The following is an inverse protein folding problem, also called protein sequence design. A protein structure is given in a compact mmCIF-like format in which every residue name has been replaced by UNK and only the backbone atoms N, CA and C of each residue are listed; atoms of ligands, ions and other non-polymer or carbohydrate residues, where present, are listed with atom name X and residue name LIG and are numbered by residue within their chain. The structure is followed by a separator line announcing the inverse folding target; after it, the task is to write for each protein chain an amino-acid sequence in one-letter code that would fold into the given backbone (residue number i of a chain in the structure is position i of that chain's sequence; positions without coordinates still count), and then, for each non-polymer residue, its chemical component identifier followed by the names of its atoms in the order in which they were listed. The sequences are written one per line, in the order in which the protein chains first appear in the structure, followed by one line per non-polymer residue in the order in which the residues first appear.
data_IF_456501288754
#
_entry.id   IF_456501288754
#
_cell.length_a   1.000
_cell.length_b   1.000
_cell.length_c   1.000
_cell.angle_alpha   90.00
_cell.angle_beta   90.00
_cell.angle_gamma   90.00
#
_symmetry.space_group_name_H-M   'P 1'
#
loop_
_entity.id
_entity.type
_entity.pdbx_description
1 polymer ?
#
# COMPACT_ATOMS: atom_id res chain seq x y z
N UNK A 1 10.60 0.42 20.31
CA UNK A 1 10.03 -0.72 19.43
C UNK A 1 10.60 -1.90 19.25
N UNK A 2 9.97 -2.99 19.27
CA UNK A 2 10.96 -4.25 19.49
C UNK A 2 10.99 -4.44 17.53
N UNK A 3 11.95 -4.66 17.17
CA UNK A 3 12.16 -5.09 15.29
C UNK A 3 12.16 -6.72 15.68
N UNK A 4 11.60 -6.99 14.60
CA UNK A 4 11.89 -8.68 14.08
C UNK A 4 12.11 -8.87 12.51
N UNK A 5 12.76 -10.15 12.03
CA UNK A 5 13.64 -10.00 11.03
C UNK A 5 12.16 -10.56 9.71
N UNK A 6 12.12 -10.15 8.80
CA UNK A 6 11.18 -10.25 7.67
C UNK A 6 11.69 -11.70 6.94
N UNK A 7 11.23 -12.69 7.11
CA UNK A 7 11.18 -14.01 6.32
C UNK A 7 12.81 -14.34 6.65
N UNK A 8 13.43 -14.33 5.22
CA UNK A 8 15.16 -14.91 4.88
C UNK A 8 15.18 -13.67 4.90
N UNK A 9 15.23 -12.75 4.78
CA UNK A 9 15.55 -11.14 4.33
C UNK A 9 16.58 -10.76 5.38
N UNK A 10 17.16 -9.15 4.89
CA UNK A 10 18.12 -8.27 6.18
C UNK A 10 17.39 -7.93 6.52
N UNK A 11 15.75 -7.24 6.00
CA UNK A 11 15.15 -6.52 6.75
C UNK A 11 14.16 -6.45 7.90
N UNK A 12 14.65 -5.76 8.78
CA UNK A 12 13.88 -5.39 10.37
C UNK A 12 12.92 -4.88 9.64
N UNK A 13 11.37 -5.01 10.36
CA UNK A 13 10.23 -4.52 10.38
C UNK A 13 9.72 -4.49 12.12
N UNK A 14 9.31 -3.29 12.43
CA UNK A 14 8.91 -3.28 13.30
C UNK A 14 7.38 -4.54 14.02
N UNK A 15 7.60 -4.87 15.08
CA UNK A 15 6.93 -6.16 15.87
C UNK A 15 5.21 -5.87 15.08
N UNK A 16 5.08 -4.60 15.05
CA UNK A 16 3.69 -3.85 14.89
C UNK A 16 3.34 -3.23 13.48
N UNK A 17 2.60 -3.61 12.52
CA UNK A 17 2.62 -2.78 11.46
C UNK A 17 1.50 -2.13 10.56
N UNK A 18 1.35 -0.69 10.61
CA UNK A 18 0.71 0.11 10.43
C UNK A 18 -0.41 -0.35 9.18
N UNK A 19 -1.33 -1.02 9.35
CA UNK A 19 -2.75 -1.07 8.12
C UNK A 19 -3.42 0.11 8.04
N UNK A 20 -3.79 0.25 6.69
CA UNK A 20 -3.93 1.57 5.78
C UNK A 20 -5.70 1.95 5.56
N UNK A 21 -6.12 -0.06 5.35
CA UNK A 21 -7.60 0.34 4.40
C UNK A 21 -8.55 0.89 4.44
N UNK A 22 -8.66 1.65 5.44
CA UNK A 22 -9.59 2.43 5.82
C UNK A 22 -9.68 3.95 5.41
N UNK A 23 -8.05 4.61 4.77
CA UNK A 23 -7.96 6.03 4.39
C UNK A 23 -8.01 6.28 3.04
N UNK A 24 -9.33 7.18 3.03
CA UNK A 24 -10.02 7.56 1.66
C UNK A 24 -11.52 6.96 1.63
N UNK A 25 -11.82 6.64 2.45
CA UNK A 25 -13.08 5.60 2.64
C UNK A 25 -13.97 6.49 4.04
N UNK A 26 -13.46 5.55 5.02
CA UNK A 26 -13.55 5.89 6.52
C UNK A 26 -12.59 7.20 6.94
N UNK A 27 -11.75 7.39 6.91
CA UNK A 27 -10.58 8.07 7.10
C UNK A 27 -10.44 9.56 6.03
N UNK A 28 -10.44 10.30 6.24
CA UNK A 28 -9.45 11.48 5.17
C UNK A 28 -8.06 11.15 5.28
N UNK A 29 -7.63 12.12 4.05
CA UNK A 29 -5.77 12.35 3.94
C UNK A 29 -5.17 12.66 5.69
N UNK A 30 -6.14 13.67 6.29
CA UNK A 30 -5.55 14.22 7.80
C UNK A 30 -5.44 13.38 8.86
N UNK A 31 -6.38 12.67 8.60
CA UNK A 31 -6.41 11.54 9.73
C UNK A 31 -5.65 10.37 9.26
N UNK A 32 -5.22 10.17 7.94
CA UNK A 32 -4.22 8.68 7.76
C UNK A 32 -2.57 9.83 7.80
N UNK A 33 -2.40 11.21 7.61
CA UNK A 33 -1.26 11.96 7.96
C UNK A 33 -0.84 11.47 9.48
N UNK A 34 -2.04 11.75 10.46
CA UNK A 34 -1.81 11.88 11.80
C UNK A 34 -1.66 10.33 12.27
N UNK A 35 -2.01 9.03 12.02
CA UNK A 35 -1.72 8.02 12.23
C UNK A 35 -0.56 7.80 11.51
N UNK A 36 0.27 8.21 10.41
CA UNK A 36 1.07 7.87 10.02
C UNK A 36 2.40 8.35 10.82
N UNK A 37 2.01 9.75 11.49
CA UNK A 37 2.71 10.83 11.96
C UNK A 37 2.83 10.24 13.48
N UNK A 38 1.79 9.52 13.88
CA UNK A 38 1.84 8.86 15.65
C UNK A 38 2.53 7.41 15.46
N UNK A 39 2.42 6.55 14.54
CA UNK A 39 2.83 5.53 14.21
C UNK A 39 4.52 5.87 14.18
N UNK A 40 4.93 6.27 13.50
CA UNK A 40 6.55 6.51 13.39
C UNK A 40 7.00 7.27 14.37
N UNK A 41 5.92 8.00 15.32
CA UNK A 41 6.54 8.62 16.51
C UNK A 41 6.72 7.51 17.82
N UNK A 42 5.88 6.57 17.48
CA UNK A 42 5.93 5.34 17.82
C UNK A 42 6.94 4.07 18.10
N UNK A 43 7.91 4.34 16.84
CA UNK A 43 9.25 3.38 16.09
C UNK A 43 8.65 2.39 14.72
N UNK A 44 7.46 2.51 14.57
CA UNK A 44 6.61 2.09 13.58
C UNK A 44 7.24 1.82 12.25
N UNK A 45 7.78 1.15 11.44
CA UNK A 45 8.85 1.16 10.17
C UNK A 45 8.00 0.60 9.13
N UNK A 46 7.10 -0.04 9.55
CA UNK A 46 6.44 -0.92 8.19
C UNK A 46 5.10 -0.87 8.12
N UNK A 47 4.42 0.05 7.14
CA UNK A 47 3.19 0.01 6.74
C UNK A 47 2.65 -1.14 5.40
N UNK A 48 1.36 -1.24 5.68
CA UNK A 48 0.99 -2.35 4.81
C UNK A 48 -0.54 -1.35 3.87
N UNK A 49 -0.44 -1.72 2.84
CA UNK A 49 -1.53 -0.64 2.00
C UNK A 49 -1.99 -2.14 0.97
N UNK A 50 -2.74 -1.52 -0.27
CA UNK A 50 -2.68 -2.49 -1.31
C UNK A 50 -3.57 -1.56 -2.26
N UNK A 51 -3.07 -1.81 -3.90
CA UNK A 51 -3.61 -1.51 -4.79
C UNK A 51 -5.31 -0.81 -4.93
N UNK A 52 -6.11 -1.84 -4.33
CA UNK A 52 -7.32 -1.89 -3.75
C UNK A 52 -8.29 -0.88 -3.18
N UNK A 53 -7.16 -0.91 -2.05
CA UNK A 53 -7.88 0.23 -1.07
C UNK A 53 -8.20 1.42 -1.63
N UNK A 54 -8.65 1.88 -1.02
CA UNK A 54 -10.01 1.92 0.51
C UNK A 54 -10.89 0.92 0.58
N UNK A 55 -11.18 0.42 1.26
CA UNK A 55 -12.20 -0.44 1.82
C UNK A 55 -13.49 0.00 2.56
N UNK A 56 -14.62 -0.70 1.75
CA UNK A 56 -15.18 -1.55 1.01
C UNK A 56 -14.48 -1.12 -0.63
N UNK A 57 -13.78 -1.60 -1.01
CA UNK A 57 -13.31 -0.97 -2.59
C UNK A 57 -14.43 -0.84 -4.15
N UNK A 58 -14.81 0.23 -4.31
CA UNK A 58 -15.37 0.55 -5.19
C UNK A 58 -14.36 2.00 -6.45
N UNK A 59 -14.78 1.66 -7.33
CA UNK A 59 -13.93 2.30 -8.61
C UNK A 59 -13.54 3.90 -7.83
N UNK A 60 -14.62 4.70 -7.27
CA UNK A 60 -14.33 5.94 -6.53
C UNK A 60 -13.27 5.85 -6.15
N UNK A 61 -12.86 5.25 -5.10
CA UNK A 61 -11.84 5.45 -4.20
C UNK A 61 -10.50 4.26 -3.94
N UNK A 62 -10.88 3.83 -5.27
CA UNK A 62 -9.45 2.57 -5.66
C UNK A 62 -8.37 3.55 -5.69
N UNK A 63 -6.97 3.22 -4.69
CA UNK A 63 -5.85 3.95 -4.84
C UNK A 63 -5.88 4.74 -4.39
N UNK A 64 -6.78 5.30 -3.31
CA UNK A 64 -7.13 6.80 -2.39
C UNK A 64 -6.18 6.45 -0.99
N UNK A 65 -5.95 5.05 -0.68
CA UNK A 65 -5.08 4.75 0.39
C UNK A 65 -3.59 5.46 0.16
N UNK A 66 -3.19 4.41 -1.32
CA UNK A 66 -1.50 4.46 -1.57
C UNK A 66 -1.02 6.22 -1.98
N UNK A 67 -2.40 6.98 -2.63
CA UNK A 67 -2.43 8.06 -2.96
C UNK A 67 -1.86 9.06 -1.41
N UNK A 68 -3.02 8.66 -0.33
CA UNK A 68 -2.68 9.35 0.76
C UNK A 68 -1.19 9.16 1.48
N UNK A 69 -0.63 7.62 1.49
CA UNK A 69 0.83 7.36 1.71
C UNK A 69 1.94 8.15 1.16
N UNK A 70 1.31 8.08 -0.60
CA UNK A 70 2.23 9.11 -1.05
C UNK A 70 2.69 10.52 -0.94
N UNK A 71 1.24 11.24 -0.53
CA UNK A 71 1.32 12.62 -0.14
C UNK A 71 2.21 12.87 0.75
N UNK A 72 2.02 12.31 2.06
CA UNK A 72 2.96 11.59 3.11
C UNK A 72 3.98 12.00 2.96
N UNK A 73 4.74 10.74 2.31
CA UNK A 73 6.16 10.42 1.88
C UNK A 73 6.81 12.40 1.41
N UNK A 74 5.62 12.70 0.37
CA UNK A 74 6.25 13.67 -0.19
C UNK A 74 6.59 14.86 0.81
N UNK A 75 5.34 15.06 1.93
CA UNK A 75 5.33 15.71 2.95
C UNK A 75 6.24 15.96 3.73
N UNK A 76 6.75 14.57 4.28
CA UNK A 76 7.69 14.74 5.27
C UNK A 76 9.05 14.18 4.92
N UNK A 77 9.29 13.72 3.82
CA UNK A 77 10.58 13.03 3.03
C UNK A 77 11.11 11.41 3.55
N UNK A 78 10.55 10.99 4.45
CA UNK A 78 10.26 9.88 5.26
C UNK A 78 10.08 8.46 4.88
N UNK A 79 10.35 8.37 3.33
CA UNK A 79 10.61 7.31 2.24
C UNK A 79 11.28 5.99 2.63
N UNK A 80 12.74 6.49 2.66
CA UNK A 80 13.59 5.92 3.46
C UNK A 80 13.69 4.87 4.58
N UNK A 81 12.66 6.10 5.72
CA UNK A 81 12.73 5.20 7.24
C UNK A 81 11.53 4.01 6.88
N UNK A 82 10.50 4.49 6.22
CA UNK A 82 9.42 3.43 6.04
C UNK A 82 9.93 2.03 5.29
N UNK A 83 10.04 0.80 5.77
CA UNK A 83 9.53 -0.38 4.81
C UNK A 83 8.31 -0.64 4.25
N UNK A 84 7.84 -0.33 3.45
CA UNK A 84 6.36 -0.06 2.79
C UNK A 84 6.27 -1.46 2.06
N UNK A 85 4.92 -2.43 2.38
CA UNK A 85 3.79 -3.21 1.73
C UNK A 85 3.15 -2.80 0.93
N UNK A 86 3.31 -3.07 -0.42
CA UNK A 86 1.61 -3.31 -1.21
C UNK A 86 1.39 -4.20 -1.67
N UNK A 87 0.44 -4.33 -2.33
CA UNK A 87 -0.41 -5.91 -3.13
C UNK A 87 -1.10 -5.79 -4.21
N UNK A 88 -0.79 -6.23 -5.24
CA UNK A 88 -1.84 -6.53 -6.50
C UNK A 88 -2.78 -7.78 -6.05
N UNK A 89 -4.07 -7.43 -6.51
CA UNK A 89 -5.08 -8.10 -6.00
C UNK A 89 -5.23 -9.21 -7.48
N UNK A 90 -5.52 -10.80 -6.54
CA UNK A 90 -6.11 -12.32 -7.02
C UNK A 90 -6.80 -11.73 -8.11
N UNK A 91 -7.46 -13.21 -8.23
CA UNK A 91 -8.52 -13.15 -9.07
C UNK A 91 -10.10 -12.96 -8.26
N UNK A 92 -10.85 -11.18 -9.30
CA UNK A 92 -11.78 -11.41 -8.56
C UNK A 92 -12.15 -10.83 -9.68
N UNK A 93 -13.96 -10.81 -9.64
CA UNK A 93 -14.74 -9.44 -10.71
C UNK A 93 -14.32 -8.69 -10.54
N UNK A 94 -13.62 -7.75 -9.78
CA UNK A 94 -12.91 -5.94 -9.98
C UNK A 94 -12.32 -5.99 -11.60
N UNK A 95 -13.28 -5.12 -12.38
CA UNK A 95 -13.36 -4.99 -13.88
C UNK A 95 -13.08 -3.25 -14.35
N UNK A 96 -12.57 -2.53 -12.89
CA UNK A 96 -12.05 -1.22 -12.46
C UNK A 96 -10.49 -1.05 -12.43
N UNK A 97 -10.11 -2.14 -11.77
CA UNK A 97 -8.63 -2.13 -11.71
C UNK A 97 -7.39 -1.96 -12.59
N UNK A 98 -7.94 -2.41 -13.92
CA UNK A 98 -7.37 -2.37 -15.15
C UNK A 98 -7.84 -1.54 -15.79
N UNK A 99 -6.86 -0.94 -16.43
CA UNK A 99 -7.05 0.07 -17.67
C UNK A 99 -7.98 -0.69 -19.25
N UNK A 100 -7.78 -1.83 -19.60
CA UNK A 100 -8.80 -2.63 -20.61
C UNK A 100 -10.06 -2.80 -19.74
N UNK A 101 -10.43 -3.01 -18.87
CA UNK A 101 -11.69 -3.28 -18.17
C UNK A 101 -11.70 -4.96 -17.80
N UNK A 102 -10.38 -5.87 -17.82
CA UNK A 102 -10.70 -6.68 -17.33
C UNK A 102 -10.80 -7.33 -15.77
N UNK A 103 -11.42 -8.30 -15.63
CA UNK A 103 -11.29 -8.74 -14.19
C UNK A 103 -9.87 -9.11 -13.73
N UNK A 104 -9.68 -8.69 -12.05
CA UNK A 104 -8.50 -8.95 -11.83
C UNK A 104 -7.40 -10.51 -11.79
N UNK A 105 -6.37 -10.77 -12.19
CA UNK A 105 -5.89 -11.83 -11.67
C UNK A 105 -4.19 -11.28 -12.18
N UNK A 106 -3.44 -12.65 -11.66
CA UNK A 106 -1.86 -12.95 -11.37
C UNK A 106 -1.41 -12.85 -12.71
N UNK A 107 -1.65 -12.41 -14.23
CA UNK A 107 -0.77 -12.33 -15.22
C UNK A 107 0.45 -11.91 -14.91
N UNK A 108 1.20 -11.81 -16.21
CA UNK A 108 2.50 -10.53 -16.19
C UNK A 108 2.06 -9.68 -16.51
N UNK A 109 1.07 -9.01 -17.05
CA UNK A 109 0.54 -7.64 -17.85
C UNK A 109 -0.03 -7.22 -16.73
N UNK A 110 -1.18 -7.95 -15.96
CA UNK A 110 -1.57 -7.28 -14.95
C UNK A 110 -0.59 -6.93 -13.64
N UNK A 111 0.56 -7.67 -13.32
CA UNK A 111 1.13 -7.23 -12.09
C UNK A 111 1.86 -6.22 -12.53
N UNK A 112 2.27 -5.98 -13.99
CA UNK A 112 3.51 -4.94 -13.98
C UNK A 112 2.21 -3.80 -14.23
N UNK A 113 1.39 -3.52 -14.52
CA UNK A 113 0.26 -2.70 -14.52
C UNK A 113 0.35 -2.19 -13.05
N UNK A 114 -0.02 -3.05 -12.38
CA UNK A 114 -0.62 -3.22 -10.97
C UNK A 114 0.64 -2.29 -10.04
N UNK A 115 1.97 -3.13 -10.25
CA UNK A 115 2.73 -1.89 -9.49
C UNK A 115 3.33 -0.78 -10.30
N UNK A 116 3.09 -0.48 -11.52
CA UNK A 116 3.34 0.74 -11.76
C UNK A 116 2.71 2.15 -11.75
N UNK A 117 1.27 1.54 -11.15
CA UNK A 117 0.15 2.43 -11.17
C UNK A 117 0.66 2.37 -9.35
N UNK A 118 0.42 1.19 -8.67
CA UNK A 118 0.89 1.72 -7.39
C UNK A 118 2.40 2.60 -7.01
N UNK A 119 3.17 2.50 -7.79
CA UNK A 119 4.45 3.32 -7.47
C UNK A 119 4.17 4.80 -7.91
N UNK A 120 3.53 4.97 -9.02
CA UNK A 120 2.91 6.59 -9.08
C UNK A 120 2.01 6.94 -7.97
N UNK A 121 1.04 6.41 -7.55
CA UNK A 121 0.21 6.59 -6.36
C UNK A 121 1.10 6.75 -5.16
N UNK A 122 1.87 5.92 -4.44
CA UNK A 122 2.85 6.12 -3.78
C UNK A 122 3.79 7.18 -3.85
N UNK A 123 3.99 7.70 -4.96
CA UNK A 123 5.17 8.60 -4.81
C UNK A 123 6.74 8.08 -4.72
N UNK A 124 6.67 7.06 -5.03
CA UNK A 124 8.44 6.48 -4.88
C UNK A 124 8.64 5.52 -6.20
N UNK A 125 10.30 4.94 -5.97
CA UNK A 125 10.04 4.51 -7.14
C UNK A 125 10.92 2.71 -6.96
N UNK A 126 10.78 2.87 -5.52
CA UNK A 126 10.52 1.22 -4.70
C UNK A 126 9.51 0.67 -4.00
N UNK A 127 8.93 -0.54 -4.15
CA UNK A 127 8.21 -0.89 -2.47
C UNK A 127 9.37 -2.24 -2.26
N UNK A 128 9.35 -2.10 -0.98
CA UNK A 128 10.20 -2.87 0.05
C UNK A 128 9.55 -4.36 -0.07
N UNK A 129 8.38 -4.53 -0.09
CA UNK A 129 7.33 -5.67 0.24
C UNK A 129 6.47 -5.65 -0.95
N UNK A 130 6.45 -6.49 -2.26
CA UNK A 130 4.94 -6.78 -2.87
C UNK A 130 5.09 -7.96 -2.90
N UNK A 131 2.92 -7.94 -2.51
CA UNK A 131 2.53 -9.13 -2.02
C UNK A 131 1.45 -9.52 -3.73
N UNK A 132 1.32 -10.74 -3.48
CA UNK A 132 -0.22 -11.39 -4.39
C UNK A 132 -0.96 -11.01 -2.87
N UNK A 133 -2.33 -10.85 -3.03
CA UNK A 133 -2.85 -10.07 -1.97
C UNK A 133 -4.23 -11.62 -1.76
N UNK A 134 -4.41 -11.91 -2.84
CA UNK A 134 -5.28 -13.28 -2.29
C UNK A 134 -4.98 -14.72 -3.61
N UNK A 135 -5.14 -16.00 -3.82
CA UNK A 135 -4.86 -16.12 -5.11
C UNK A 135 -5.45 -16.54 -6.06
N UNK A 136 -4.94 -16.86 -7.34
CA UNK A 136 -6.08 -16.71 -8.76
C UNK A 136 -6.90 -17.88 -8.16
#
# INVERSE_FOLDING_TARGET
MEFRQLGHTDIKVSSICLGTMTWGEQNTEAEGHEQMDYSVDMGINFFDTAEMYAVPPKPDTQGSTEEIIGTWFKKTGKRDEIILATKVSGRAPFDWLRDDGSKTEHSRTQIMEAVDKSLARLQTDYIDLYQLHWPN
#
